data_IF_532670422130
#
_entry.id   IF_532670422130
#
_cell.length_a   1.000
_cell.length_b   1.000
_cell.length_c   1.000
_cell.angle_alpha   90.00
_cell.angle_beta   90.00
_cell.angle_gamma   90.00
#
_symmetry.space_group_name_H-M   'P 1'
#
loop_
_entity.id
_entity.type
_entity.pdbx_description
1 polymer ?
#
# COMPACT_ATOMS: atom_id res chain seq x y z
N UNK A 1 -8.47 71.14 20.59
CA UNK A 1 -7.18 70.76 21.29
C UNK A 1 -6.98 69.56 20.34
N UNK A 2 -6.09 69.01 19.91
CA UNK A 2 -5.25 67.59 19.63
C UNK A 2 -4.42 67.19 20.14
N UNK A 3 -4.53 66.18 21.14
CA UNK A 3 -3.87 65.21 21.30
C UNK A 3 -2.17 65.13 20.90
N UNK A 4 -1.54 65.70 21.82
CA UNK A 4 -0.11 65.74 21.65
C UNK A 4 0.72 64.55 20.71
N UNK A 5 1.28 64.96 19.91
CA UNK A 5 1.67 63.48 19.40
C UNK A 5 2.87 62.56 20.48
N UNK A 6 3.68 63.37 21.00
CA UNK A 6 4.45 63.18 21.60
C UNK A 6 4.19 62.06 22.83
N UNK A 7 2.92 62.18 23.38
CA UNK A 7 2.16 61.36 24.54
C UNK A 7 1.64 59.97 23.94
N UNK A 8 0.77 60.40 22.71
CA UNK A 8 1.30 58.92 21.85
C UNK A 8 2.97 58.21 21.66
N UNK A 9 3.49 58.80 21.36
CA UNK A 9 5.14 57.99 21.09
C UNK A 9 5.42 57.41 22.14
N UNK A 10 5.49 58.17 23.39
CA UNK A 10 5.86 58.37 24.79
C UNK A 10 4.53 56.49 25.10
N UNK A 11 3.98 56.42 25.16
CA UNK A 11 2.92 55.47 25.32
C UNK A 11 3.05 54.25 24.43
N UNK A 12 4.09 54.13 22.79
CA UNK A 12 4.43 53.42 22.16
C UNK A 12 5.58 53.22 22.64
N UNK A 13 6.38 53.09 22.94
CA UNK A 13 7.70 53.49 23.34
C UNK A 13 8.20 52.73 24.95
N UNK A 14 7.25 52.74 25.46
CA UNK A 14 6.99 52.04 26.75
C UNK A 14 6.29 50.57 26.72
N UNK A 15 5.47 50.63 25.94
CA UNK A 15 4.79 49.49 25.34
C UNK A 15 5.95 47.84 24.92
N UNK A 16 6.87 48.94 24.31
CA UNK A 16 7.92 48.05 23.29
C UNK A 16 9.15 47.28 24.39
N UNK A 17 9.14 48.29 25.18
CA UNK A 17 9.91 47.61 26.46
C UNK A 17 10.00 46.29 27.74
N UNK A 18 8.18 46.59 27.25
CA UNK A 18 8.14 44.95 28.14
C UNK A 18 7.52 44.43 27.74
N UNK A 19 7.58 43.97 26.30
CA UNK A 19 7.75 42.66 25.81
C UNK A 19 8.81 42.10 25.11
N UNK A 20 9.54 41.27 25.97
CA UNK A 20 10.60 40.02 26.10
C UNK A 20 10.26 39.84 24.92
N UNK A 21 11.26 39.44 23.79
CA UNK A 21 11.49 38.39 22.50
C UNK A 21 11.25 37.00 22.47
N UNK A 22 11.24 36.91 24.22
CA UNK A 22 11.34 35.74 24.63
C UNK A 22 9.52 35.10 24.89
N UNK A 23 8.41 36.15 25.32
CA UNK A 23 7.33 36.15 25.44
C UNK A 23 6.34 36.03 24.31
N UNK A 24 7.25 36.81 22.93
CA UNK A 24 6.33 36.37 21.91
C UNK A 24 6.64 35.09 20.86
N UNK A 25 8.24 34.69 21.27
CA UNK A 25 8.05 33.06 21.15
C UNK A 25 7.69 31.90 22.10
N UNK A 26 7.01 32.44 23.31
CA UNK A 26 5.71 32.09 23.90
C UNK A 26 4.62 31.87 23.05
N UNK A 27 4.06 33.43 22.72
CA UNK A 27 2.74 33.40 22.66
C UNK A 27 2.51 32.75 20.96
N UNK A 28 3.62 32.63 20.25
CA UNK A 28 3.53 31.81 18.95
C UNK A 28 3.46 30.39 19.14
N UNK A 29 3.85 29.66 20.30
CA UNK A 29 3.95 28.14 20.85
C UNK A 29 1.79 28.21 20.71
N UNK A 30 1.10 27.71 19.59
CA UNK A 30 -0.01 27.71 19.72
C UNK A 30 -0.13 25.71 20.16
N UNK A 31 -0.85 25.75 21.17
CA UNK A 31 -0.90 24.31 21.55
C UNK A 31 -1.20 23.34 20.57
N UNK A 32 -0.44 22.98 19.80
CA UNK A 32 -1.01 21.68 18.61
C UNK A 32 -1.74 20.48 19.70
N UNK A 33 -3.01 20.38 18.63
CA UNK A 33 -4.20 19.67 18.87
C UNK A 33 -3.71 18.02 19.36
N UNK A 34 -4.08 17.29 20.26
CA UNK A 34 -4.30 15.99 19.89
C UNK A 34 -4.34 14.90 18.68
N UNK A 35 -4.92 15.70 17.86
CA UNK A 35 -4.69 15.43 16.56
C UNK A 35 -3.53 15.20 15.64
N UNK A 36 -2.98 16.95 15.43
CA UNK A 36 -2.01 17.01 15.12
C UNK A 36 -0.24 16.79 16.23
N UNK A 37 -0.41 16.03 17.02
CA UNK A 37 0.91 15.66 17.87
C UNK A 37 0.51 14.51 17.32
N UNK A 38 -0.31 13.43 16.75
CA UNK A 38 -0.71 12.17 16.66
C UNK A 38 -0.13 12.22 15.05
N UNK A 39 -0.09 13.42 14.39
CA UNK A 39 0.08 13.26 12.62
C UNK A 39 1.93 13.77 12.74
N UNK A 40 2.16 14.48 13.47
CA UNK A 40 3.54 14.54 13.82
C UNK A 40 4.34 13.69 13.89
N UNK A 41 3.74 12.68 14.63
CA UNK A 41 4.72 11.58 15.29
C UNK A 41 4.31 10.45 14.27
N UNK A 42 3.18 10.59 13.77
CA UNK A 42 3.39 9.54 12.54
C UNK A 42 4.17 9.76 11.52
N UNK A 43 4.78 10.87 10.79
CA UNK A 43 5.45 11.53 9.75
C UNK A 43 6.96 11.36 10.33
N UNK A 44 7.19 11.78 11.59
CA UNK A 44 8.52 11.08 12.35
C UNK A 44 9.15 9.92 12.18
N UNK A 45 7.82 9.05 12.64
CA UNK A 45 7.89 7.51 12.32
C UNK A 45 8.33 7.28 11.08
N UNK A 46 7.61 7.64 9.84
CA UNK A 46 7.06 7.35 8.47
C UNK A 46 9.12 7.53 7.71
N UNK A 47 9.47 8.53 7.84
CA UNK A 47 10.81 9.60 8.06
C UNK A 47 11.57 7.91 8.20
N UNK A 48 11.96 8.70 9.73
CA UNK A 48 13.28 7.03 10.37
C UNK A 48 12.66 5.76 9.61
N UNK A 49 11.33 5.64 9.69
CA UNK A 49 11.31 4.20 8.61
C UNK A 49 11.62 4.17 7.30
N UNK A 50 11.95 5.71 6.99
CA UNK A 50 12.35 5.32 5.31
C UNK A 50 13.55 5.72 5.04
N UNK A 51 14.38 6.91 6.56
CA UNK A 51 15.52 6.60 6.68
C UNK A 51 16.35 4.91 7.10
N UNK A 52 15.88 4.22 7.89
CA UNK A 52 15.95 2.67 8.24
C UNK A 52 16.11 1.57 6.95
N UNK A 53 15.18 1.62 6.30
CA UNK A 53 15.00 1.25 5.01
C UNK A 53 16.41 0.58 4.10
N UNK A 54 17.00 1.12 3.71
CA UNK A 54 18.59 1.12 2.86
C UNK A 54 19.12 0.45 4.09
N UNK A 55 19.33 0.42 5.26
CA UNK A 55 20.41 0.12 5.88
C UNK A 55 19.73 -1.91 6.45
N UNK A 56 18.47 -1.53 6.69
CA UNK A 56 17.96 -2.99 6.99
C UNK A 56 17.98 -3.58 5.66
N UNK A 57 17.43 -3.31 4.48
CA UNK A 57 18.35 -3.88 3.28
C UNK A 57 19.47 -4.44 3.11
N UNK A 58 20.32 -4.09 3.84
CA UNK A 58 22.22 -4.27 3.25
C UNK A 58 21.94 -5.55 5.13
N UNK A 59 21.65 -5.25 5.73
CA UNK A 59 22.19 -5.94 6.99
C UNK A 59 21.03 -7.58 6.45
N UNK A 60 20.35 -7.09 6.10
CA UNK A 60 19.53 -8.24 5.45
C UNK A 60 19.86 -9.26 4.07
N UNK A 61 20.29 -8.63 3.05
CA UNK A 61 21.38 -9.15 2.17
C UNK A 61 22.66 -9.25 3.17
N UNK A 62 23.51 -9.17 3.48
CA UNK A 62 24.74 -9.67 4.44
C UNK A 62 24.03 -10.98 5.22
N UNK A 63 23.05 -10.48 6.03
CA UNK A 63 22.54 -11.87 6.40
C UNK A 63 22.85 -13.35 5.62
N UNK A 64 22.46 -13.07 4.38
CA UNK A 64 21.81 -13.89 3.46
C UNK A 64 23.31 -14.27 2.84
N UNK A 65 24.41 -13.88 2.98
CA UNK A 65 25.51 -13.99 2.34
C UNK A 65 26.42 -14.54 3.67
N UNK A 66 26.59 -14.33 4.34
CA UNK A 66 27.02 -14.98 5.69
C UNK A 66 26.11 -16.46 5.70
N UNK A 67 25.46 -16.65 6.11
CA UNK A 67 24.27 -17.74 5.41
C UNK A 67 24.51 -18.49 4.57
N UNK A 68 24.91 -18.43 2.83
CA UNK A 68 25.62 -18.37 1.96
C UNK A 68 26.94 -19.19 1.90
N UNK A 69 27.79 -18.52 2.63
CA UNK A 69 29.44 -18.69 2.81
C UNK A 69 29.32 -20.14 3.90
N UNK A 70 28.64 -19.86 4.75
CA UNK A 70 28.77 -20.85 5.43
C UNK A 70 28.06 -22.45 5.41
N UNK A 71 27.33 -22.20 4.08
CA UNK A 71 26.56 -23.61 3.61
C UNK A 71 28.03 -23.98 2.49
N UNK A 72 28.48 -23.11 1.71
CA UNK A 72 29.52 -23.29 0.76
C UNK A 72 31.29 -23.56 1.36
N UNK A 73 31.59 -23.17 2.79
CA UNK A 73 32.75 -23.64 3.46
C UNK A 73 32.99 -25.37 3.98
N UNK A 74 31.50 -25.61 4.03
CA UNK A 74 31.31 -27.44 4.47
C UNK A 74 31.20 -28.00 2.97
N UNK A 75 31.93 -27.29 1.94
CA UNK A 75 31.35 -28.48 0.82
C UNK A 75 32.85 -28.42 -0.19
N UNK A 76 33.11 -29.14 -1.24
CA UNK A 76 34.08 -28.86 -2.06
C UNK A 76 33.86 -28.36 -3.57
N UNK A 77 34.86 -27.63 -3.89
CA UNK A 77 34.81 -26.90 -5.02
C UNK A 77 33.82 -27.20 -6.13
N UNK A 78 33.57 -28.62 -6.28
CA UNK A 78 32.64 -28.81 -7.06
C UNK A 78 31.71 -29.45 -6.79
N UNK A 79 31.42 -29.86 -5.79
CA UNK A 79 29.36 -29.50 -5.02
C UNK A 79 29.63 -28.23 -4.99
N UNK A 80 30.62 -27.45 -4.26
CA UNK A 80 29.81 -25.33 -4.16
C UNK A 80 29.11 -25.33 -5.59
N UNK A 81 30.40 -25.52 -7.11
CA UNK A 81 29.64 -25.23 -8.12
C UNK A 81 28.27 -25.87 -8.71
N UNK A 82 28.21 -27.14 -8.41
CA UNK A 82 26.91 -27.75 -8.21
C UNK A 82 25.60 -27.11 -7.67
N UNK A 83 26.11 -27.07 -6.48
CA UNK A 83 25.18 -26.05 -5.20
C UNK A 83 24.36 -25.08 -6.18
N UNK A 84 25.54 -24.60 -6.59
CA UNK A 84 25.26 -22.74 -7.43
C UNK A 84 24.54 -23.23 -8.19
N UNK A 85 24.57 -24.07 -9.52
CA UNK A 85 23.47 -24.28 -10.24
C UNK A 85 22.25 -24.74 -10.03
N UNK A 86 22.45 -25.66 -9.43
CA UNK A 86 20.86 -26.36 -8.69
C UNK A 86 20.09 -25.15 -8.33
N UNK A 87 20.89 -24.15 -7.48
CA UNK A 87 20.29 -22.87 -6.83
C UNK A 87 19.79 -22.17 -7.76
N UNK A 88 20.40 -21.72 -8.73
CA UNK A 88 19.74 -20.85 -9.95
C UNK A 88 18.62 -21.76 -10.99
N UNK A 89 18.45 -22.82 -11.00
CA UNK A 89 18.01 -24.11 -11.42
C UNK A 89 16.45 -23.68 -10.62
N UNK A 90 16.66 -24.13 -9.51
CA UNK A 90 15.48 -23.90 -8.19
C UNK A 90 14.59 -22.55 -8.59
N UNK A 91 15.34 -21.41 -8.36
CA UNK A 91 15.16 -19.94 -8.54
C UNK A 91 14.35 -19.99 -10.14
N UNK A 92 15.57 -20.18 -11.17
CA UNK A 92 13.85 -20.23 -12.43
C UNK A 92 13.04 -20.74 -12.11
N UNK A 93 12.77 -22.15 -12.17
CA UNK A 93 11.49 -23.06 -11.85
C UNK A 93 10.85 -22.37 -11.06
N UNK A 94 10.65 -22.00 -10.04
CA UNK A 94 9.30 -21.36 -9.05
C UNK A 94 8.94 -20.49 -9.61
N UNK A 95 9.89 -19.39 -10.09
CA UNK A 95 9.46 -18.40 -10.99
C UNK A 95 8.98 -18.67 -12.60
N UNK A 96 8.95 -19.86 -13.13
CA UNK A 96 8.29 -20.16 -14.19
C UNK A 96 6.79 -20.63 -13.65
N UNK A 97 6.98 -21.63 -12.57
CA UNK A 97 5.69 -22.12 -12.31
C UNK A 97 4.86 -21.12 -11.61
N UNK A 98 5.42 -19.77 -10.83
CA UNK A 98 4.62 -18.89 -10.93
C UNK A 98 3.58 -17.89 -11.83
N UNK A 99 4.80 -18.09 -12.50
CA UNK A 99 4.35 -17.50 -14.25
C UNK A 99 3.26 -17.96 -14.70
N UNK A 100 3.19 -19.55 -14.67
CA UNK A 100 2.30 -20.79 -15.35
C UNK A 100 1.25 -20.29 -14.24
N UNK A 101 0.89 -20.70 -13.48
CA UNK A 101 0.42 -20.37 -12.28
C UNK A 101 -0.84 -19.13 -12.28
N UNK A 102 -0.12 -18.55 -12.20
CA UNK A 102 -0.86 -16.62 -12.71
C UNK A 102 -1.35 -17.01 -14.27
N UNK A 103 -0.66 -17.34 -15.28
CA UNK A 103 -1.83 -17.11 -16.27
C UNK A 103 -2.81 -17.97 -16.83
N UNK A 104 -2.55 -19.17 -15.88
CA UNK A 104 -3.68 -20.54 -15.65
C UNK A 104 -4.97 -19.79 -15.11
N UNK A 105 -4.41 -19.15 -13.17
CA UNK A 105 -5.73 -18.34 -12.75
C UNK A 105 -5.80 -17.20 -13.40
N UNK A 106 -5.77 -16.75 -14.49
CA UNK A 106 -6.01 -15.19 -15.47
C UNK A 106 -6.90 -15.88 -16.35
N UNK A 107 -6.84 -16.84 -17.07
CA UNK A 107 -7.79 -17.56 -17.67
C UNK A 107 -9.09 -18.83 -16.90
N UNK A 108 -8.71 -19.30 -16.40
CA UNK A 108 -9.21 -20.70 -15.79
C UNK A 108 -9.94 -20.47 -13.99
N UNK A 109 -9.32 -19.23 -13.58
CA UNK A 109 -9.79 -19.29 -12.32
C UNK A 109 -11.01 -18.92 -11.83
N UNK A 110 -11.51 -19.16 -10.66
CA UNK A 110 -12.57 -18.33 -9.91
C UNK A 110 -13.05 -16.93 -10.19
N UNK A 111 -13.41 -16.48 -10.57
CA UNK A 111 -13.84 -15.39 -11.46
C UNK A 111 -15.00 -14.49 -9.89
N UNK A 112 -13.80 -13.51 -9.33
CA UNK A 112 -14.38 -12.27 -8.69
C UNK A 112 -14.30 -11.09 -8.87
N UNK A 113 -14.91 -10.77 -8.75
CA UNK A 113 -15.40 -8.80 -9.32
C UNK A 113 -15.55 -8.16 -7.95
N UNK A 114 -14.50 -6.65 -8.02
CA UNK A 114 -14.79 -6.09 -7.48
C UNK A 114 -15.30 -5.03 -8.14
N UNK A 115 -16.45 -4.79 -7.55
CA UNK A 115 -17.81 -3.50 -8.21
C UNK A 115 -16.61 -2.17 -7.69
N UNK A 116 -17.15 -1.40 -9.01
CA UNK A 116 -16.04 0.00 -8.38
C UNK A 116 -16.79 1.28 -8.74
N UNK A 117 -18.12 0.62 -8.82
CA UNK A 117 -19.38 2.09 -8.80
C UNK A 117 -19.38 2.91 -8.13
N UNK A 118 -19.05 2.49 -6.71
CA UNK A 118 -18.91 3.57 -5.95
C UNK A 118 -17.64 3.98 -5.10
N UNK A 119 -17.04 4.54 -6.21
CA UNK A 119 -15.78 5.10 -6.19
C UNK A 119 -16.10 6.97 -5.58
N UNK A 120 -16.99 7.34 -6.26
CA UNK A 120 -17.28 8.71 -5.65
C UNK A 120 -17.88 8.91 -4.68
N UNK A 121 -18.35 7.97 -3.61
CA UNK A 121 -18.82 8.13 -2.24
C UNK A 121 -17.30 7.95 -1.49
N UNK A 122 -16.42 7.83 -1.70
CA UNK A 122 -15.62 7.23 -1.24
C UNK A 122 -14.77 8.45 -0.90
N UNK A 123 -13.94 8.93 0.14
CA UNK A 123 -12.99 9.65 0.40
C UNK A 123 -11.45 8.85 0.19
N UNK A 124 -10.55 9.71 -0.18
CA UNK A 124 -8.92 9.50 -0.36
C UNK A 124 -8.22 8.37 0.49
N UNK A 125 -8.72 8.68 1.65
CA UNK A 125 -8.71 7.69 2.69
C UNK A 125 -8.79 6.21 2.46
N UNK A 126 -10.45 6.43 2.28
CA UNK A 126 -11.07 4.85 2.19
C UNK A 126 -10.50 3.96 0.59
N UNK A 127 -10.71 5.40 -0.22
CA UNK A 127 -9.48 4.64 -1.39
C UNK A 127 -8.13 4.22 -1.15
N UNK A 128 -8.10 4.75 -0.34
CA UNK A 128 -6.17 4.25 -0.04
C UNK A 128 -6.64 2.77 0.40
N UNK A 129 -7.79 2.54 1.51
CA UNK A 129 -7.56 1.60 1.93
C UNK A 129 -7.87 0.66 1.21
N UNK A 130 -9.33 0.70 0.29
CA UNK A 130 -9.57 0.11 -0.41
C UNK A 130 -8.27 -0.60 -1.55
N UNK A 131 -7.64 0.21 -2.06
CA UNK A 131 -6.21 0.11 -2.67
C UNK A 131 -5.37 -1.30 -1.76
N UNK A 132 -5.26 -0.73 -0.55
CA UNK A 132 -4.05 -2.01 -0.36
C UNK A 132 -5.31 -3.48 0.19
N UNK A 133 -6.33 -3.03 0.40
CA UNK A 133 -7.29 -4.65 0.48
C UNK A 133 -7.29 -5.18 -0.64
N UNK A 134 -7.40 -4.90 -2.09
CA UNK A 134 -7.22 -5.10 -3.26
C UNK A 134 -5.70 -5.84 -3.45
N UNK A 135 -4.62 -5.15 -3.02
CA UNK A 135 -3.34 -6.03 -3.09
C UNK A 135 -3.31 -7.04 -2.34
N UNK A 136 -3.73 -6.55 -1.09
CA UNK A 136 -3.69 -7.51 -0.15
C UNK A 136 -4.59 -8.90 -0.55
N UNK A 137 -5.21 -9.23 -0.63
CA UNK A 137 -5.79 -10.16 -1.54
C UNK A 137 -5.74 -10.73 -2.81
N UNK A 138 -4.92 -10.21 -3.59
CA UNK A 138 -3.99 -10.53 -4.61
C UNK A 138 -2.87 -11.48 -4.47
N UNK A 139 -1.85 -10.70 -3.45
CA UNK A 139 -0.90 -11.55 -2.91
C UNK A 139 -1.51 -12.61 -2.36
N UNK A 140 -2.48 -12.59 -1.24
CA UNK A 140 -2.78 -13.93 -0.55
C UNK A 140 -3.26 -14.70 -1.75
N UNK A 141 -3.57 -14.83 -2.71
CA UNK A 141 -3.80 -15.29 -3.90
C UNK A 141 -2.62 -16.31 -4.52
N UNK A 142 -1.45 -15.20 -4.52
CA UNK A 142 -0.30 -16.00 -5.23
C UNK A 142 0.49 -16.91 -4.18
N UNK A 143 -0.09 -16.31 -2.37
CA UNK A 143 0.57 -16.91 -1.75
C UNK A 143 0.42 -18.19 -1.88
N UNK A 144 -0.87 -18.29 -1.35
CA UNK A 144 -1.52 -19.87 -1.15
C UNK A 144 -2.34 -20.47 -2.76
N UNK A 145 -1.47 -19.97 -3.53
CA UNK A 145 -2.02 -20.81 -5.01
C UNK A 145 -3.25 -21.02 -5.08
N UNK A 146 -4.49 -19.71 -4.87
CA UNK A 146 -5.52 -20.14 -5.45
C UNK A 146 -6.46 -19.58 -6.49
N UNK A 147 -6.62 -20.34 -7.33
CA UNK A 147 -6.91 -19.95 -8.79
C UNK A 147 -8.03 -19.00 -8.77
N UNK A 148 -7.74 -17.85 -8.77
CA UNK A 148 -8.43 -16.61 -8.77
C UNK A 148 -8.24 -15.85 -9.73
N UNK A 149 -9.70 -15.27 -11.03
CA UNK A 149 -9.70 -14.44 -11.88
C UNK A 149 -9.91 -13.54 -11.31
N UNK A 150 -9.17 -12.56 -11.20
CA UNK A 150 -9.28 -10.67 -10.35
C UNK A 150 -9.95 -10.17 -11.73
N UNK A 151 -10.89 -9.25 -11.08
CA UNK A 151 -11.85 -8.44 -12.44
C UNK A 151 -12.31 -7.55 -11.51
N UNK A 152 -11.97 -6.84 -12.58
CA UNK A 152 -12.73 -5.07 -11.53
C UNK A 152 -13.71 -4.23 -12.98
N UNK A 153 -15.04 -3.91 -12.02
CA UNK A 153 -16.10 -3.62 -12.95
C UNK A 153 -16.12 -1.72 -12.38
N UNK A 154 -16.50 -1.21 -13.66
CA UNK A 154 -16.81 0.21 -13.25
C UNK A 154 -14.99 1.08 -12.78
N UNK A 155 -14.16 0.33 -13.63
CA UNK A 155 -13.09 1.38 -12.99
C UNK A 155 -12.22 1.87 -14.21
N UNK A 156 -12.33 2.71 -14.87
CA UNK A 156 -11.49 3.38 -15.76
C UNK A 156 -10.23 4.28 -15.05
N UNK A 157 -9.50 4.11 -16.36
CA UNK A 157 -7.70 4.22 -15.91
C UNK A 157 -7.55 5.78 -15.51
N UNK A 158 -8.35 6.82 -15.56
CA UNK A 158 -8.14 8.04 -14.82
C UNK A 158 -8.86 7.78 -13.39
N UNK A 159 -9.47 6.90 -13.07
CA UNK A 159 -10.17 6.78 -11.47
C UNK A 159 -8.79 7.05 -10.87
N UNK A 160 -9.07 7.63 -9.30
CA UNK A 160 -7.90 7.76 -8.54
C UNK A 160 -7.46 6.40 -7.82
N UNK A 161 -8.09 5.60 -7.83
CA UNK A 161 -7.97 4.02 -7.29
C UNK A 161 -7.19 3.32 -8.31
N UNK A 162 -7.67 3.40 -9.30
CA UNK A 162 -6.56 2.74 -10.42
C UNK A 162 -5.03 3.44 -10.88
N UNK A 163 -5.04 5.04 -10.38
CA UNK A 163 -3.73 5.71 -10.10
C UNK A 163 -2.96 4.81 -8.99
N UNK A 164 -3.86 5.11 -7.86
CA UNK A 164 -3.29 4.62 -6.60
C UNK A 164 -2.72 3.49 -6.61
N UNK A 165 -3.15 2.49 -7.38
CA UNK A 165 -3.16 0.94 -7.54
C UNK A 165 -1.41 0.55 -8.42
N UNK A 166 -1.73 1.52 -9.30
CA UNK A 166 -0.39 1.87 -10.56
C UNK A 166 0.45 2.03 -10.09
N UNK A 167 0.56 3.34 -8.84
CA UNK A 167 1.66 4.21 -8.49
C UNK A 167 2.24 3.38 -7.75
N UNK A 168 1.57 3.02 -6.29
CA UNK A 168 1.68 2.19 -4.87
C UNK A 168 2.48 0.53 -5.23
N UNK A 169 1.16 0.01 -6.09
CA UNK A 169 0.66 -1.53 -5.74
C UNK A 169 1.54 -2.00 -7.55
N UNK A 170 1.68 -1.32 -8.13
CA UNK A 170 2.45 -1.81 -9.59
C UNK A 170 1.53 -2.57 -10.30
N UNK A 171 -0.03 -2.22 -10.10
CA UNK A 171 -0.84 -2.70 -10.97
C UNK A 171 -0.73 -3.14 -12.42
N UNK A 172 0.30 -2.37 -13.22
CA UNK A 172 0.41 -3.18 -14.53
C UNK A 172 1.27 -3.94 -14.46
N UNK A 173 1.87 -4.46 -13.57
CA UNK A 173 2.76 -5.88 -13.65
C UNK A 173 1.29 -7.51 -13.16
N UNK A 174 0.45 -7.17 -12.58
CA UNK A 174 -0.48 -8.07 -12.76
C UNK A 174 -1.58 -8.78 -13.51
N UNK A 175 -2.01 -9.55 -13.39
CA UNK A 175 -2.67 -10.75 -14.32
C UNK A 175 -3.96 -10.41 -13.66
N UNK A 176 -4.78 -9.20 -14.50
CA UNK A 176 -5.89 -8.92 -13.86
C UNK A 176 -6.53 -8.64 -15.39
N UNK A 177 -8.09 -8.18 -15.08
CA UNK A 177 -9.27 -8.07 -15.89
C UNK A 177 -9.89 -6.56 -15.42
N UNK A 178 -9.47 -5.73 -15.89
CA UNK A 178 -10.09 -3.99 -15.77
C UNK A 178 -11.18 -3.72 -17.12
N UNK A 179 -12.56 -3.55 -16.39
CA UNK A 179 -13.30 -3.00 -17.51
C UNK A 179 -14.48 -2.10 -16.33
N UNK A 180 -14.52 -1.19 -17.75
CA UNK A 180 -15.04 -0.08 -17.47
C UNK A 180 -16.47 0.16 -17.44
N UNK A 181 -17.04 -0.91 -17.93
CA UNK A 181 -18.75 -1.51 -18.05
C UNK A 181 -19.05 -2.13 -16.77
N UNK A 182 -20.40 -2.10 -16.61
CA UNK A 182 -20.99 -2.79 -15.59
C UNK A 182 -20.85 -4.39 -15.30
N UNK A 183 -20.38 -5.04 -14.07
CA UNK A 183 -20.57 -6.29 -13.90
C UNK A 183 -21.78 -7.13 -14.45
N UNK A 184 -22.97 -6.73 -14.58
CA UNK A 184 -24.01 -7.09 -15.30
C UNK A 184 -24.13 -7.05 -16.45
N UNK A 185 -23.63 -6.31 -17.36
CA UNK A 185 -23.30 -6.38 -18.94
C UNK A 185 -21.93 -7.43 -19.04
N UNK A 186 -21.19 -7.71 -18.26
CA UNK A 186 -19.77 -8.20 -18.44
C UNK A 186 -19.80 -9.74 -18.79
N UNK A 187 -20.87 -10.06 -17.39
CA UNK A 187 -21.21 -11.20 -16.94
C UNK A 187 -22.49 -11.83 -17.26
N UNK A 188 -22.96 -12.78 -17.13
CA UNK A 188 -24.44 -13.80 -17.61
C UNK A 188 -24.80 -13.39 -16.27
N UNK A 189 -26.06 -12.28 -16.43
CA UNK A 189 -26.91 -12.35 -14.76
C UNK A 189 -27.27 -13.62 -14.09
N UNK A 190 -27.37 -14.73 -14.65
CA UNK A 190 -27.89 -16.00 -13.82
C UNK A 190 -26.53 -16.58 -13.12
N UNK A 191 -25.51 -16.18 -13.39
CA UNK A 191 -24.03 -16.60 -12.79
C UNK A 191 -23.26 -15.77 -11.79
N UNK A 192 -24.63 -14.73 -11.56
CA UNK A 192 -23.81 -13.29 -10.97
C UNK A 192 -24.08 -13.24 -9.09
N UNK A 193 -23.45 -13.65 -8.41
CA UNK A 193 -23.87 -13.53 -6.77
C UNK A 193 -22.80 -12.45 -6.20
N UNK A 194 -23.46 -11.49 -5.83
CA UNK A 194 -23.67 -10.53 -4.41
C UNK A 194 -23.63 -10.89 -3.49
N UNK A 195 -21.87 -10.08 -2.96
CA UNK A 195 -21.90 -10.70 -1.43
C UNK A 195 -22.28 -9.74 -0.42
N UNK A 196 -23.22 -9.65 0.02
CA UNK A 196 -23.83 -8.41 1.14
C UNK A 196 -23.91 -8.78 2.23
N UNK A 197 -23.58 -7.74 3.13
CA UNK A 197 -24.06 -8.52 4.37
C UNK A 197 -25.56 -8.59 5.29
N UNK A 198 -26.56 -7.74 4.40
CA UNK A 198 -27.99 -7.66 3.93
C UNK A 198 -28.49 -8.86 3.19
N UNK A 199 -27.99 -9.70 3.07
CA UNK A 199 -28.22 -10.42 2.22
C UNK A 199 -29.08 -11.62 2.99
N UNK A 200 -30.48 -12.15 2.68
CA UNK A 200 -31.42 -12.99 3.55
C UNK A 200 -30.74 -14.31 3.50
N UNK A 201 -29.79 -14.94 2.55
CA UNK A 201 -29.30 -16.05 2.13
C UNK A 201 -27.57 -16.21 2.43
N UNK A 202 -27.61 -17.21 2.87
CA UNK A 202 -25.99 -17.24 3.37
C UNK A 202 -25.28 -18.24 1.97
N UNK A 203 -23.91 -17.91 2.22
CA UNK A 203 -23.15 -18.50 1.07
C UNK A 203 -22.52 -19.21 1.44
N UNK A 204 -22.76 -20.84 1.17
CA UNK A 204 -22.28 -21.86 1.86
C UNK A 204 -21.09 -22.18 0.97
N UNK A 205 -20.91 -21.31 0.18
CA UNK A 205 -19.83 -21.95 -1.42
C UNK A 205 -18.46 -21.57 -0.38
N UNK A 206 -17.66 -23.30 -0.84
CA UNK A 206 -16.61 -23.48 -0.14
C UNK A 206 -15.67 -23.58 -1.78
N UNK A 207 -14.79 -22.28 -1.62
CA UNK A 207 -13.42 -22.45 -2.29
C UNK A 207 -12.68 -23.56 -1.78
N UNK A 208 -12.31 -24.41 -2.40
CA UNK A 208 -11.42 -25.80 -1.90
C UNK A 208 -9.92 -25.34 -2.53
N UNK A 209 -9.05 -24.72 -1.23
CA UNK A 209 -7.66 -24.62 -1.88
C UNK A 209 -7.11 -25.58 -2.05
N UNK A 210 -7.26 -26.52 -2.98
CA UNK A 210 -5.84 -27.47 -2.96
C UNK A 210 -4.45 -27.22 -3.16
#
# INVERSE_FOLDING_TARGET
MKPDENEINDFFCNLSNVIDENDVNKIVKKKKTKMEKKKEKREILKEKRKKNRPEEKKKKKHKKRIELLKILEGLNEEEQITFLKERKLLQKKKKEEKKKFLEKSYNEGYKICFNCSFLNFMGEKEMSSLAKQIFLSYHYMIKNKVPIQFHFSHLKNDDFLFLQLQQKYSLNTWKVHINAQNYWEIFEKNKIVVLSPDATEVCDITIDCT
#
